data_IF_959727922077
#
_entry.id   IF_959727922077
#
_cell.length_a   1.000
_cell.length_b   1.000
_cell.length_c   1.000
_cell.angle_alpha   90.00
_cell.angle_beta   90.00
_cell.angle_gamma   90.00
#
_symmetry.space_group_name_H-M   'P 1'
#
loop_
_entity.id
_entity.type
_entity.pdbx_description
1 polymer ?
#
# COMPACT_ATOMS: atom_id res chain seq x y z
N UNK A 1 -37.67 48.91 -1.09
CA UNK A 1 -38.76 47.87 -0.38
C UNK A 1 -37.81 47.03 0.65
N UNK A 2 -38.35 47.91 2.32
CA UNK A 2 -37.68 47.04 3.29
C UNK A 2 -38.14 46.06 4.03
N UNK A 3 -38.03 44.77 4.33
CA UNK A 3 -38.43 43.94 5.18
C UNK A 3 -37.41 43.20 6.14
N UNK A 4 -36.95 44.16 7.21
CA UNK A 4 -36.50 43.53 8.55
C UNK A 4 -37.61 42.71 8.92
N UNK A 5 -37.04 41.31 9.40
CA UNK A 5 -37.42 40.92 10.64
C UNK A 5 -36.60 39.87 11.57
N UNK A 6 -36.45 40.68 13.31
CA UNK A 6 -35.47 40.17 13.80
C UNK A 6 -36.12 39.34 14.86
N UNK A 7 -36.09 38.28 15.39
CA UNK A 7 -35.96 38.10 16.78
C UNK A 7 -35.12 36.57 16.88
N UNK A 8 -34.23 36.33 17.44
CA UNK A 8 -33.58 36.03 18.54
C UNK A 8 -33.96 34.80 19.05
N UNK A 9 -33.12 33.71 19.13
CA UNK A 9 -32.28 33.64 20.13
C UNK A 9 -32.86 32.27 21.69
N UNK A 10 -31.47 30.92 21.26
CA UNK A 10 -31.67 30.13 22.55
C UNK A 10 -31.03 29.06 22.00
N UNK A 11 -29.67 28.54 21.81
CA UNK A 11 -29.70 26.81 21.62
C UNK A 11 -28.79 26.29 23.17
N UNK A 12 -28.54 25.24 23.79
CA UNK A 12 -28.82 23.96 23.54
C UNK A 12 -28.64 23.39 24.74
N UNK A 13 -29.84 22.28 25.22
CA UNK A 13 -29.38 21.24 26.02
C UNK A 13 -27.75 20.83 26.29
N UNK A 14 -27.16 20.76 27.81
CA UNK A 14 -26.26 20.21 28.46
C UNK A 14 -26.31 19.22 28.76
N UNK A 15 -25.48 18.33 28.13
CA UNK A 15 -25.37 16.63 28.71
C UNK A 15 -24.25 16.88 29.54
N UNK A 16 -24.58 16.43 31.08
CA UNK A 16 -23.20 17.28 32.50
C UNK A 16 -22.59 15.81 32.72
N UNK A 17 -21.26 16.32 32.64
CA UNK A 17 -20.10 15.66 33.13
C UNK A 17 -20.35 15.08 34.53
N UNK A 18 -19.96 13.77 34.84
CA UNK A 18 -19.69 13.47 35.94
C UNK A 18 -18.51 12.91 36.57
N UNK A 19 -17.93 13.49 36.94
CA UNK A 19 -17.04 13.27 38.00
C UNK A 19 -16.81 13.99 38.93
N UNK A 20 -17.07 14.14 40.61
CA UNK A 20 -15.71 13.61 40.90
C UNK A 20 -16.00 12.57 42.07
N UNK A 21 -14.77 11.63 42.26
CA UNK A 21 -14.15 12.14 44.11
C UNK A 21 -12.98 11.35 44.29
N UNK A 22 -11.94 11.98 44.17
CA UNK A 22 -10.87 11.67 45.23
C UNK A 22 -11.01 10.73 46.61
N UNK A 23 -10.80 9.82 46.32
CA UNK A 23 -10.77 9.01 48.31
C UNK A 23 -9.33 9.43 48.69
N UNK A 24 -8.80 9.72 49.69
CA UNK A 24 -7.25 9.76 50.15
C UNK A 24 -7.73 8.58 51.04
N UNK A 25 -6.64 7.92 51.02
CA UNK A 25 -6.32 6.93 52.14
C UNK A 25 -4.75 6.01 52.24
N UNK A 26 -3.70 7.10 52.57
CA UNK A 26 -2.58 6.63 52.74
C UNK A 26 -2.39 4.82 53.37
N UNK A 27 -1.11 4.29 53.67
CA UNK A 27 -0.82 3.53 54.67
C UNK A 27 -0.90 2.19 53.86
N UNK A 28 0.68 1.15 54.17
CA UNK A 28 1.55 0.14 54.45
C UNK A 28 1.73 -1.07 53.11
N UNK A 29 3.24 -0.74 53.11
CA UNK A 29 3.47 -2.08 52.58
C UNK A 29 3.46 -3.33 53.45
N UNK A 30 2.98 -4.34 52.24
CA UNK A 30 3.37 -5.77 52.60
C UNK A 30 4.10 -6.31 51.73
N UNK A 31 5.47 -6.67 52.01
CA UNK A 31 6.14 -7.63 50.81
C UNK A 31 5.66 -8.60 50.92
N UNK A 32 4.80 -9.67 50.34
CA UNK A 32 5.02 -10.75 49.99
C UNK A 32 5.47 -11.80 49.39
N UNK A 33 6.58 -12.32 50.17
CA UNK A 33 7.47 -13.16 49.62
C UNK A 33 6.98 -14.49 49.36
N UNK A 34 7.09 -15.04 48.14
CA UNK A 34 6.24 -16.16 47.83
C UNK A 34 7.48 -17.70 48.20
N UNK A 35 7.23 -18.64 49.00
CA UNK A 35 7.40 -19.89 49.61
C UNK A 35 7.54 -20.22 48.32
N UNK A 36 8.60 -21.42 48.20
CA UNK A 36 8.82 -22.20 47.25
C UNK A 36 7.51 -23.75 47.25
N UNK A 37 6.99 -23.66 46.67
CA UNK A 37 6.29 -25.04 46.49
C UNK A 37 6.83 -26.08 45.63
N UNK A 38 7.40 -27.22 45.97
CA UNK A 38 8.11 -28.32 45.74
C UNK A 38 7.28 -28.90 44.38
N UNK A 39 6.77 -28.72 43.31
CA UNK A 39 6.27 -29.31 43.01
C UNK A 39 7.30 -30.37 41.40
N UNK A 40 7.01 -31.51 42.51
CA UNK A 40 7.44 -32.78 41.78
C UNK A 40 6.99 -33.12 40.18
N UNK A 41 7.92 -32.48 39.32
CA UNK A 41 7.99 -32.98 38.25
C UNK A 41 7.94 -34.66 37.76
N UNK A 42 6.40 -35.16 37.77
CA UNK A 42 6.32 -36.41 37.32
C UNK A 42 6.11 -36.53 35.69
N UNK A 43 7.58 -36.78 35.05
CA UNK A 43 7.69 -37.29 33.94
C UNK A 43 6.83 -38.01 33.57
N UNK A 44 5.44 -37.87 32.66
CA UNK A 44 5.19 -38.66 32.06
C UNK A 44 5.36 -39.19 30.99
N UNK A 45 5.44 -40.72 30.92
CA UNK A 45 5.93 -41.10 29.88
C UNK A 45 5.66 -40.83 28.40
N UNK A 46 6.84 -41.07 27.62
CA UNK A 46 6.97 -40.62 26.07
C UNK A 46 6.15 -41.18 25.76
N UNK A 47 4.75 -40.24 25.42
CA UNK A 47 3.85 -41.39 24.50
C UNK A 47 4.26 -41.06 22.76
N UNK A 48 4.46 -42.13 22.44
CA UNK A 48 5.29 -42.69 20.96
C UNK A 48 4.56 -41.64 20.06
N UNK A 49 6.25 -41.19 19.79
CA UNK A 49 6.04 -40.31 18.35
C UNK A 49 5.70 -41.12 17.17
N UNK A 50 4.10 -41.39 16.87
CA UNK A 50 3.31 -41.58 15.41
C UNK A 50 2.01 -40.96 15.23
N UNK A 51 1.79 -39.77 15.35
CA UNK A 51 1.16 -39.26 14.35
C UNK A 51 1.19 -37.95 13.78
N UNK A 52 2.70 -38.07 13.37
CA UNK A 52 3.28 -36.47 12.79
C UNK A 52 3.78 -37.24 11.46
N UNK A 53 2.43 -38.23 10.60
CA UNK A 53 2.73 -38.27 9.35
C UNK A 53 1.42 -38.23 8.89
N UNK A 54 0.98 -37.18 7.74
CA UNK A 54 0.37 -36.57 7.17
C UNK A 54 -1.41 -36.00 7.78
N UNK A 55 -0.92 -35.01 8.71
CA UNK A 55 -1.94 -33.65 8.56
C UNK A 55 -1.07 -33.09 7.20
N UNK A 56 -2.10 -33.29 5.91
CA UNK A 56 -1.79 -32.53 4.82
C UNK A 56 -2.27 -31.44 5.36
N UNK A 57 -1.46 -30.54 5.59
CA UNK A 57 -1.68 -28.99 5.38
C UNK A 57 -2.68 -28.69 4.16
N UNK A 58 -3.91 -28.77 4.42
CA UNK A 58 -4.71 -28.63 2.91
C UNK A 58 -4.42 -26.92 3.03
N UNK A 59 -4.07 -26.58 2.35
CA UNK A 59 -3.54 -24.92 2.16
C UNK A 59 -5.71 -24.54 1.78
N UNK A 60 -5.28 -23.58 2.55
CA UNK A 60 -6.78 -23.08 2.73
C UNK A 60 -7.68 -22.41 1.84
N UNK A 61 -8.95 -23.10 1.85
CA UNK A 61 -9.57 -22.67 0.45
C UNK A 61 -10.63 -21.32 0.66
N UNK A 62 -10.41 -20.21 0.06
CA UNK A 62 -11.18 -19.00 -0.21
C UNK A 62 -12.38 -19.24 -0.89
N UNK A 63 -13.64 -18.67 -0.48
CA UNK A 63 -15.10 -17.97 -1.63
C UNK A 63 -14.79 -16.93 -2.02
N UNK A 64 -14.61 -17.28 -3.80
CA UNK A 64 -14.76 -15.96 -4.69
C UNK A 64 -15.93 -15.85 -5.11
N UNK A 65 -16.48 -14.95 -6.03
CA UNK A 65 -17.21 -14.53 -6.61
C UNK A 65 -17.87 -15.96 -7.34
N UNK A 66 -16.73 -16.28 -8.17
CA UNK A 66 -17.46 -16.89 -9.52
C UNK A 66 -16.88 -18.42 -9.18
N UNK A 67 -16.55 -19.06 -7.98
CA UNK A 67 -16.07 -19.87 -7.19
C UNK A 67 -15.23 -19.83 -6.00
N UNK A 68 -14.81 -21.34 -5.76
CA UNK A 68 -13.32 -21.47 -4.61
C UNK A 68 -12.54 -21.26 -5.11
N UNK A 69 -11.63 -20.52 -4.72
CA UNK A 69 -9.88 -20.84 -5.41
C UNK A 69 -8.91 -20.86 -3.90
N UNK A 70 -7.66 -21.05 -4.32
CA UNK A 70 -6.29 -21.03 -3.42
C UNK A 70 -5.29 -20.76 -4.18
N UNK A 71 -4.21 -20.47 -2.77
CA UNK A 71 -3.56 -19.52 -3.06
C UNK A 71 -2.15 -20.98 -3.23
N UNK A 72 -1.55 -20.64 -4.42
CA UNK A 72 -0.46 -21.52 -5.06
C UNK A 72 0.40 -21.02 -4.84
N UNK A 73 1.63 -21.62 -5.03
CA UNK A 73 3.16 -21.95 -4.50
C UNK A 73 3.75 -21.11 -5.72
N UNK A 74 3.32 -20.89 -6.87
CA UNK A 74 3.65 -19.62 -7.87
C UNK A 74 2.99 -18.18 -7.45
N UNK A 75 1.95 -18.20 -6.41
CA UNK A 75 1.35 -17.19 -6.34
C UNK A 75 1.70 -16.33 -5.35
N UNK A 76 2.47 -17.22 -4.56
CA UNK A 76 3.25 -16.61 -2.97
C UNK A 76 4.71 -16.43 -3.78
N UNK A 77 5.06 -17.01 -4.63
CA UNK A 77 6.73 -16.85 -5.94
C UNK A 77 6.26 -14.82 -6.01
N UNK A 78 5.40 -14.83 -7.15
CA UNK A 78 5.09 -13.96 -7.82
C UNK A 78 4.39 -12.29 -6.71
N UNK A 79 4.00 -12.94 -5.60
CA UNK A 79 3.78 -11.74 -4.83
C UNK A 79 4.65 -11.04 -3.71
N UNK A 80 5.32 -12.07 -3.75
CA UNK A 80 6.73 -12.18 -2.80
C UNK A 80 7.69 -11.46 -3.89
N UNK A 81 7.96 -11.29 -5.39
CA UNK A 81 8.89 -10.32 -5.66
C UNK A 81 7.97 -9.47 -6.36
N UNK A 82 6.96 -9.35 -6.24
CA UNK A 82 6.07 -8.06 -6.28
C UNK A 82 6.50 -7.38 -5.13
N UNK A 83 6.41 -7.73 -3.94
CA UNK A 83 6.75 -7.16 -2.61
C UNK A 83 8.42 -6.57 -2.34
N UNK A 84 9.14 -7.04 -3.18
CA UNK A 84 10.53 -6.69 -3.28
C UNK A 84 10.71 -5.60 -3.87
N UNK A 85 10.27 -5.84 -5.30
CA UNK A 85 10.33 -4.57 -6.13
C UNK A 85 9.92 -3.56 -5.75
N UNK A 86 8.22 -3.52 -5.00
CA UNK A 86 7.78 -2.06 -4.47
C UNK A 86 8.88 -1.68 -3.84
N UNK A 87 9.66 -2.28 -2.77
CA UNK A 87 10.38 -1.95 -1.82
C UNK A 87 11.92 -1.70 -2.02
N UNK A 88 12.26 -2.43 -3.49
CA UNK A 88 13.58 -1.36 -3.72
C UNK A 88 13.25 -0.65 -4.80
N UNK A 89 12.15 -0.33 -5.62
CA UNK A 89 11.71 0.82 -6.01
C UNK A 89 11.36 2.39 -5.10
N UNK A 90 11.17 2.15 -4.07
CA UNK A 90 10.85 2.78 -2.70
C UNK A 90 11.96 3.01 -2.53
N UNK A 91 13.39 2.43 -1.69
CA UNK A 91 14.46 2.65 -1.42
C UNK A 91 15.33 3.49 -2.27
N UNK A 92 15.14 3.11 -3.75
CA UNK A 92 15.56 4.15 -4.54
C UNK A 92 15.04 5.40 -4.54
N UNK A 93 14.10 5.74 -4.63
CA UNK A 93 12.85 6.58 -4.89
C UNK A 93 13.52 7.81 -3.08
N UNK A 94 13.52 6.99 -2.24
CA UNK A 94 13.64 7.35 -0.66
C UNK A 94 15.85 8.20 -0.94
N UNK A 95 16.92 7.42 -1.49
CA UNK A 95 17.82 7.87 -2.09
C UNK A 95 18.16 8.89 -3.07
N UNK A 96 17.10 8.82 -4.02
CA UNK A 96 17.08 10.08 -4.71
C UNK A 96 16.37 11.42 -3.97
N UNK A 97 15.65 10.86 -3.23
CA UNK A 97 15.13 12.17 -2.43
C UNK A 97 15.99 13.08 -1.47
N UNK A 98 17.08 12.36 -0.65
CA UNK A 98 17.67 12.51 -0.05
C UNK A 98 18.31 13.89 -0.36
N UNK A 99 18.65 13.68 -1.83
CA UNK A 99 19.59 15.63 -2.15
C UNK A 99 19.29 16.28 -1.58
N UNK A 100 17.99 16.50 -1.58
CA UNK A 100 17.25 17.85 -1.62
C UNK A 100 16.94 18.15 -0.08
N UNK A 101 17.62 17.13 1.09
CA UNK A 101 17.64 17.56 2.41
C UNK A 101 19.35 17.77 2.88
N UNK A 102 20.43 17.74 2.33
CA UNK A 102 21.60 17.74 2.42
C UNK A 102 21.99 19.09 2.17
N UNK A 103 23.06 19.53 2.66
CA UNK A 103 23.68 20.88 2.38
C UNK A 103 24.65 20.51 1.06
N UNK A 104 24.62 21.82 0.22
CA UNK A 104 24.99 21.54 -1.19
C UNK A 104 26.45 21.29 -1.19
N UNK A 105 27.15 21.94 -0.17
CA UNK A 105 28.79 22.12 0.16
C UNK A 105 29.26 20.57 0.79
N UNK A 106 28.43 20.20 1.25
CA UNK A 106 28.80 18.93 2.22
C UNK A 106 29.40 17.30 1.18
N UNK A 107 30.76 16.92 1.51
CA UNK A 107 31.20 16.04 0.84
C UNK A 107 30.31 14.70 0.86
N UNK A 108 29.36 14.51 1.77
CA UNK A 108 28.20 13.58 1.75
C UNK A 108 27.05 13.97 0.34
N UNK A 109 26.79 15.07 0.25
CA UNK A 109 26.40 15.21 -0.75
C UNK A 109 26.77 14.81 -2.46
N UNK A 110 27.83 14.74 -1.91
CA UNK A 110 28.71 14.88 -3.81
C UNK A 110 28.81 13.27 -3.48
N UNK A 111 28.92 12.70 -2.48
CA UNK A 111 28.56 11.04 -2.94
C UNK A 111 26.95 10.64 -3.14
N UNK A 112 26.25 11.30 -2.20
CA UNK A 112 25.05 11.07 -2.81
C UNK A 112 24.96 11.68 -4.85
N UNK A 113 24.98 12.39 -4.77
CA UNK A 113 24.63 12.95 -6.17
C UNK A 113 25.49 11.77 -6.97
N UNK A 114 26.72 11.04 -6.76
CA UNK A 114 27.28 10.25 -7.30
C UNK A 114 26.21 8.45 -8.11
N UNK A 115 25.45 8.42 -6.52
CA UNK A 115 24.90 7.70 -6.49
C UNK A 115 23.01 7.65 -7.35
N UNK A 116 22.78 8.70 -7.57
CA UNK A 116 21.51 9.36 -8.05
C UNK A 116 20.69 8.59 -9.35
N UNK A 117 21.40 8.68 -10.43
CA UNK A 117 21.29 7.97 -11.70
C UNK A 117 21.46 6.19 -11.37
N UNK A 118 22.35 5.41 -11.02
CA UNK A 118 21.86 3.93 -10.34
C UNK A 118 20.44 4.11 -9.44
N UNK A 119 20.53 4.95 -8.74
CA UNK A 119 19.46 4.85 -8.25
C UNK A 119 17.90 5.28 -9.04
N UNK A 120 18.05 5.96 -9.36
CA UNK A 120 16.97 6.04 -10.61
C UNK A 120 16.86 5.41 -11.38
N UNK A 121 17.63 4.39 -11.93
CA UNK A 121 17.54 3.32 -13.00
C UNK A 121 17.53 2.23 -11.96
N UNK A 122 18.24 1.93 -11.41
CA UNK A 122 17.01 0.73 -10.47
C UNK A 122 15.54 0.88 -9.85
N UNK A 123 15.63 2.02 -9.50
CA UNK A 123 14.35 2.35 -8.90
C UNK A 123 12.95 1.80 -10.04
N UNK A 124 13.11 2.49 -11.45
CA UNK A 124 12.21 2.30 -12.42
C UNK A 124 12.49 0.78 -12.84
N UNK A 125 13.32 0.19 -12.96
CA UNK A 125 13.20 -1.46 -13.14
C UNK A 125 12.45 -2.05 -11.97
N UNK A 126 12.49 -2.10 -11.20
CA UNK A 126 12.18 -2.34 -9.47
C UNK A 126 10.64 -1.97 -9.71
N UNK A 127 10.44 -0.97 -10.21
CA UNK A 127 9.05 -0.40 -10.40
C UNK A 127 8.89 -0.89 -11.59
N UNK A 128 8.95 -1.55 -12.47
CA UNK A 128 8.60 -2.16 -13.83
C UNK A 128 8.26 -3.58 -13.48
N UNK A 129 9.11 -4.20 -12.82
CA UNK A 129 8.99 -5.18 -12.33
C UNK A 129 7.83 -5.74 -11.36
N UNK A 130 7.37 -4.56 -10.41
CA UNK A 130 6.27 -4.75 -9.76
C UNK A 130 5.12 -4.39 -10.50
N UNK A 131 5.04 -3.73 -11.39
CA UNK A 131 3.99 -3.60 -12.28
C UNK A 131 3.68 -4.95 -13.46
N UNK A 132 4.74 -5.12 -13.47
CA UNK A 132 4.72 -6.83 -14.35
C UNK A 132 3.65 -7.64 -13.24
N UNK A 133 4.09 -7.73 -12.50
CA UNK A 133 3.68 -8.93 -11.56
C UNK A 133 2.99 -8.49 -10.48
N UNK A 134 1.89 -7.38 -9.95
CA UNK A 134 0.98 -7.08 -9.69
C UNK A 134 -0.61 -7.36 -10.24
N UNK A 135 -1.25 -7.97 -9.63
CA UNK A 135 -2.62 -8.50 -9.41
C UNK A 135 -3.10 -7.57 -9.18
N UNK A 136 -4.15 -7.39 -10.59
CA UNK A 136 -4.90 -6.42 -10.70
C UNK A 136 -6.52 -6.46 -11.50
N UNK A 137 -7.32 -6.27 -11.24
CA UNK A 137 -8.79 -7.20 -11.75
C UNK A 137 -9.49 -6.72 -12.78
N UNK A 138 -8.62 -5.57 -13.22
CA UNK A 138 -9.01 -4.51 -14.24
C UNK A 138 -8.01 -4.27 -15.48
N UNK A 139 -7.74 -5.07 -16.14
CA UNK A 139 -6.71 -5.68 -17.22
C UNK A 139 -6.06 -4.18 -18.07
N UNK A 140 -7.45 -3.34 -18.24
CA UNK A 140 -7.09 -1.87 -19.03
C UNK A 140 -6.32 -1.17 -17.98
N UNK A 141 -6.43 -1.14 -16.92
CA UNK A 141 -5.83 -0.30 -15.61
C UNK A 141 -4.45 -0.68 -15.56
N UNK A 142 -4.24 -2.14 -15.38
CA UNK A 142 -2.71 -2.75 -15.67
C UNK A 142 -1.65 -2.09 -16.52
N UNK A 143 -2.76 -2.17 -17.74
CA UNK A 143 -2.08 -2.00 -18.94
C UNK A 143 -1.73 -0.09 -19.11
N UNK A 144 -2.68 0.78 -18.89
CA UNK A 144 -2.06 2.07 -18.59
C UNK A 144 -1.08 2.35 -17.22
N UNK A 145 -0.75 1.48 -16.62
CA UNK A 145 -0.25 1.65 -15.81
C UNK A 145 1.32 1.40 -16.24
N UNK A 146 1.93 0.21 -17.34
CA UNK A 146 2.65 0.16 -17.96
C UNK A 146 2.93 0.22 -18.75
N UNK A 147 2.26 1.44 -19.33
CA UNK A 147 2.57 2.35 -20.43
C UNK A 147 3.30 3.63 -20.10
N UNK A 148 2.16 3.82 -18.79
CA UNK A 148 2.74 5.31 -18.16
C UNK A 148 4.44 5.42 -17.32
N UNK A 149 4.43 4.02 -17.18
CA UNK A 149 5.66 3.28 -16.33
C UNK A 149 6.82 3.19 -17.40
N UNK A 150 6.38 2.88 -18.69
CA UNK A 150 7.47 2.76 -19.91
C UNK A 150 7.97 3.89 -20.50
N UNK A 151 6.66 4.95 -20.54
CA UNK A 151 7.01 6.31 -21.18
C UNK A 151 7.96 7.31 -19.97
N UNK A 152 7.92 6.95 -19.02
CA UNK A 152 8.44 7.69 -18.24
C UNK A 152 9.79 7.45 -17.50
N UNK A 153 9.75 6.36 -18.29
CA UNK A 153 11.02 5.17 -18.18
C UNK A 153 12.30 5.62 -19.04
N UNK A 154 11.65 5.84 -20.39
CA UNK A 154 12.26 6.49 -21.50
C UNK A 154 12.70 7.64 -21.20
N UNK A 155 11.70 8.33 -20.61
CA UNK A 155 12.15 9.78 -20.20
C UNK A 155 13.23 10.08 -19.33
N UNK A 156 13.09 9.26 -18.40
CA UNK A 156 14.28 9.35 -16.91
C UNK A 156 15.62 8.81 -17.93
N UNK A 157 15.39 7.97 -18.76
CA UNK A 157 16.60 7.44 -19.37
C UNK A 157 17.24 8.35 -19.83
N UNK A 158 16.03 9.47 -21.12
CA UNK A 158 17.18 10.28 -21.81
C UNK A 158 17.07 11.11 -21.18
N UNK A 159 17.06 11.76 -20.31
CA UNK A 159 17.40 12.37 -19.47
C UNK A 159 19.19 12.17 -19.01
N UNK A 160 18.94 11.18 -18.11
CA UNK A 160 19.99 10.36 -17.93
C UNK A 160 21.34 10.37 -19.01
N UNK A 161 20.74 9.70 -20.69
CA UNK A 161 21.41 10.31 -21.75
C UNK A 161 21.94 11.20 -22.69
N UNK A 162 21.73 12.50 -22.09
CA UNK A 162 22.02 13.58 -22.66
C UNK A 162 22.41 14.98 -21.94
N UNK A 163 21.61 14.89 -20.56
CA UNK A 163 22.31 15.79 -19.30
C UNK A 163 23.69 15.35 -18.60
N UNK A 164 24.33 16.27 -17.88
CA UNK A 164 25.73 15.60 -17.51
C UNK A 164 25.04 15.95 -16.09
N UNK A 165 24.20 16.27 -15.56
CA UNK A 165 23.78 16.27 -14.11
C UNK A 165 22.99 15.31 -14.12
N UNK A 166 22.44 14.59 -13.12
CA UNK A 166 22.08 12.77 -12.65
C UNK A 166 20.29 13.48 -12.74
N UNK A 167 19.72 12.57 -13.37
CA UNK A 167 18.21 13.03 -13.43
C UNK A 167 17.02 13.40 -12.53
N UNK A 168 17.56 12.99 -11.27
CA UNK A 168 16.30 13.31 -10.41
C UNK A 168 17.15 14.97 -10.04
N UNK A 169 18.49 15.34 -10.44
CA UNK A 169 18.93 16.49 -10.04
C UNK A 169 18.36 17.49 -10.65
N UNK A 170 18.68 17.37 -12.36
CA UNK A 170 18.14 17.82 -13.29
C UNK A 170 16.26 17.53 -13.09
N UNK A 171 15.66 17.34 -12.97
CA UNK A 171 14.07 17.38 -12.78
C UNK A 171 13.84 18.18 -11.53
N UNK A 172 14.54 18.46 -10.48
CA UNK A 172 14.25 19.67 -9.80
C UNK A 172 14.81 20.79 -9.71
N UNK A 173 16.25 21.42 -11.20
CA UNK A 173 16.31 22.20 -11.32
C UNK A 173 15.50 22.99 -12.70
N UNK A 174 14.95 21.88 -13.24
CA UNK A 174 14.28 22.13 -14.59
C UNK A 174 12.70 21.55 -14.45
N UNK A 175 11.88 22.21 -14.41
CA UNK A 175 10.13 21.98 -13.64
C UNK A 175 9.35 21.08 -15.01
N UNK A 176 9.68 21.47 -16.58
CA UNK A 176 9.26 21.45 -17.56
C UNK A 176 9.50 20.06 -17.83
N UNK A 177 11.17 19.65 -17.40
CA UNK A 177 11.36 17.86 -16.99
C UNK A 177 10.22 17.01 -16.60
N UNK A 178 9.63 17.56 -15.57
CA UNK A 178 8.23 16.51 -14.92
C UNK A 178 7.52 16.15 -16.32
N UNK A 179 7.46 16.45 -17.43
CA UNK A 179 6.48 16.05 -18.36
C UNK A 179 7.31 14.55 -19.00
N UNK A 180 8.51 14.56 -19.09
CA UNK A 180 9.27 13.37 -19.15
C UNK A 180 9.43 12.42 -18.44
N UNK A 181 9.97 12.73 -17.16
CA UNK A 181 10.23 11.98 -15.69
C UNK A 181 8.43 11.51 -15.12
N UNK A 182 7.43 12.66 -15.06
CA UNK A 182 6.24 12.43 -14.13
C UNK A 182 5.23 11.19 -14.89
N UNK A 183 5.18 10.44 -15.94
CA UNK A 183 4.37 9.30 -16.07
C UNK A 183 4.44 8.22 -15.07
N UNK A 184 6.05 8.29 -14.72
CA UNK A 184 6.04 7.15 -14.33
C UNK A 184 5.54 7.26 -12.64
N UNK A 185 5.92 8.39 -12.37
CA UNK A 185 4.79 8.92 -10.84
C UNK A 185 3.60 8.93 -11.26
N UNK A 186 3.22 9.27 -12.68
CA UNK A 186 1.43 8.57 -12.70
C UNK A 186 1.05 7.43 -12.40
N UNK A 187 2.32 6.21 -12.90
CA UNK A 187 2.34 5.06 -12.48
C UNK A 187 2.09 4.26 -11.30
N UNK A 188 3.02 5.12 -10.02
CA UNK A 188 3.05 5.29 -8.56
C UNK A 188 1.94 5.64 -8.45
N UNK A 189 1.12 6.82 -8.83
CA UNK A 189 -0.13 7.24 -8.42
C UNK A 189 -1.34 6.40 -8.28
N UNK A 190 -1.11 5.65 -9.88
CA UNK A 190 -2.00 4.38 -10.27
C UNK A 190 -1.97 2.85 -8.83
N UNK A 191 -0.85 2.96 -8.62
CA UNK A 191 -0.57 1.78 -7.57
C UNK A 191 -0.90 1.85 -6.43
N UNK A 192 -0.64 3.33 -6.03
CA UNK A 192 -1.14 4.17 -4.76
C UNK A 192 -2.75 3.43 -4.52
N UNK A 193 -3.26 4.07 -5.57
CA UNK A 193 -5.00 4.55 -5.64
C UNK A 193 -5.31 3.25 -5.92
N UNK A 194 -5.10 2.09 -5.70
CA UNK A 194 -5.36 0.67 -5.74
C UNK A 194 -5.45 0.14 -4.60
N UNK A 195 -4.30 0.51 -3.97
CA UNK A 195 -4.07 0.42 -2.40
C UNK A 195 -5.02 1.37 -1.45
N UNK A 196 -4.62 2.29 -2.21
CA UNK A 196 -5.66 3.39 -1.06
C UNK A 196 -7.23 3.53 -0.80
N UNK A 197 -7.60 3.74 -1.96
CA UNK A 197 -8.77 4.10 -2.54
C UNK A 197 -9.48 2.77 -2.47
N UNK A 198 -9.19 1.52 -2.82
CA UNK A 198 -10.12 0.27 -3.38
C UNK A 198 -10.02 -0.30 -2.04
N UNK A 199 -8.55 -0.46 -1.46
CA UNK A 199 -8.83 -1.48 -0.02
C UNK A 199 -8.33 -0.92 1.15
N UNK A 200 -8.60 0.99 1.13
CA UNK A 200 -8.64 1.31 2.67
C UNK A 200 -7.03 1.82 3.12
N UNK A 201 -6.05 1.82 2.10
CA UNK A 201 -4.87 1.83 2.81
C UNK A 201 -4.26 3.65 3.19
N UNK A 202 -4.32 3.69 4.12
CA UNK A 202 -4.89 5.27 4.56
C UNK A 202 -2.86 6.07 3.85
N UNK A 203 -2.11 5.27 4.09
CA UNK A 203 -0.24 5.70 3.36
C UNK A 203 -0.46 5.76 1.96
N UNK A 204 -1.37 4.82 1.21
CA UNK A 204 -1.23 4.52 -0.16
C UNK A 204 -2.32 5.64 -0.53
N UNK A 205 -3.53 6.04 0.03
CA UNK A 205 -4.46 6.96 -0.10
C UNK A 205 -3.65 8.53 0.38
N UNK A 206 -2.71 8.98 1.15
CA UNK A 206 -1.88 9.87 1.01
C UNK A 206 -1.09 9.87 0.09
N UNK A 207 -0.35 8.91 -0.44
CA UNK A 207 0.39 8.50 -1.92
C UNK A 207 -0.10 9.07 -2.88
N UNK A 208 -1.56 8.78 -3.30
CA UNK A 208 -2.60 8.95 -4.47
C UNK A 208 -2.23 10.43 -4.61
N UNK A 209 -2.71 11.62 -3.67
CA UNK A 209 -3.02 13.00 -3.48
C UNK A 209 -1.52 13.60 -3.39
N UNK A 210 -0.42 12.80 -2.50
CA UNK A 210 0.73 14.22 -2.73
C UNK A 210 1.47 13.94 -3.86
N UNK A 211 1.82 12.44 -4.70
CA UNK A 211 2.46 12.84 -5.67
C UNK A 211 1.68 13.34 -7.08
N UNK A 212 0.68 13.61 -7.53
CA UNK A 212 0.37 15.08 -8.04
C UNK A 212 0.31 16.09 -7.54
N UNK A 213 0.45 16.33 -6.13
CA UNK A 213 0.64 17.60 -5.88
C UNK A 213 2.06 18.02 -5.58
N UNK A 214 2.98 17.35 -5.43
CA UNK A 214 4.27 17.53 -5.77
C UNK A 214 4.84 17.73 -6.96
N UNK A 215 4.49 16.95 -7.92
CA UNK A 215 4.86 17.19 -9.25
C UNK A 215 4.08 18.40 -9.91
N UNK A 216 3.05 18.51 -10.37
CA UNK A 216 2.43 19.78 -10.66
C UNK A 216 2.66 21.02 -10.01
N UNK A 217 2.79 20.70 -8.35
CA UNK A 217 3.05 22.05 -7.94
C UNK A 217 4.48 22.42 -8.31
N UNK A 218 5.65 21.32 -8.52
CA UNK A 218 6.91 21.86 -8.58
C UNK A 218 6.71 22.08 -10.30
N UNK A 219 6.23 21.43 -11.39
CA UNK A 219 5.93 21.64 -12.87
C UNK A 219 5.45 23.22 -12.98
N UNK A 220 4.43 23.58 -12.26
CA UNK A 220 3.41 24.96 -12.45
C UNK A 220 4.36 25.99 -11.07
N UNK A 221 5.28 25.82 -10.57
CA UNK A 221 5.89 26.34 -9.83
C UNK A 221 4.96 27.47 -9.04
N UNK A 222 3.77 26.40 -8.64
CA UNK A 222 3.36 27.18 -7.80
C UNK A 222 2.97 26.96 -6.03
N UNK A 223 4.39 26.19 -5.69
CA UNK A 223 4.39 26.03 -4.42
C UNK A 223 5.98 26.27 -4.72
N UNK A 224 6.19 27.01 -2.87
CA UNK A 224 7.60 27.37 -2.88
C UNK A 224 8.62 26.38 -2.58
N UNK A 225 10.06 26.77 -2.78
CA UNK A 225 11.07 25.28 -2.43
C UNK A 225 10.51 24.78 -1.29
N UNK A 226 10.60 25.63 0.21
CA UNK A 226 10.20 24.61 0.85
C UNK A 226 8.91 23.96 1.06
N UNK A 227 8.17 24.29 0.51
CA UNK A 227 6.63 23.10 0.37
C UNK A 227 6.93 22.26 -0.27
N UNK A 228 8.07 22.31 -1.09
CA UNK A 228 8.59 20.97 -2.26
C UNK A 228 8.95 20.03 -0.97
N UNK A 229 10.15 20.44 -0.85
CA UNK A 229 10.68 19.57 0.55
C UNK A 229 9.83 19.09 1.32
N UNK A 230 8.70 19.74 1.74
CA UNK A 230 8.01 19.45 2.88
C UNK A 230 6.66 18.38 2.42
N UNK A 231 6.35 18.42 1.04
CA UNK A 231 5.54 17.18 0.42
C UNK A 231 6.70 16.38 0.02
N UNK A 232 8.04 16.17 -0.43
CA UNK A 232 8.82 15.50 -0.44
C UNK A 232 9.22 14.42 0.77
N UNK A 233 8.94 15.21 2.08
CA UNK A 233 9.53 14.03 2.54
C UNK A 233 7.98 13.76 3.41
N UNK A 234 7.01 14.35 2.99
CA UNK A 234 5.63 13.67 3.53
C UNK A 234 5.47 12.48 2.62
N UNK A 235 5.98 12.20 1.31
CA UNK A 235 5.95 11.44 0.24
C UNK A 235 6.52 9.92 0.78
N UNK A 236 7.98 10.69 1.27
CA UNK A 236 9.18 9.61 1.49
C UNK A 236 8.70 8.86 2.92
N UNK A 237 7.82 9.28 3.97
CA UNK A 237 7.09 8.77 4.90
C UNK A 237 6.16 7.95 4.50
N UNK A 238 5.81 8.46 3.69
CA UNK A 238 4.19 7.63 3.30
C UNK A 238 4.49 6.31 2.47
N UNK A 239 6.00 6.56 1.47
CA UNK A 239 6.52 5.26 0.44
C UNK A 239 7.02 4.36 1.75
N UNK A 240 7.48 4.91 2.24
CA UNK A 240 8.32 3.72 3.15
C UNK A 240 7.46 3.31 4.51
N UNK A 241 6.10 3.63 4.53
CA UNK A 241 5.32 3.10 5.53
C UNK A 241 4.19 2.30 4.49
N UNK A 242 4.32 2.39 3.38
CA UNK A 242 3.48 1.55 2.36
C UNK A 242 4.24 0.42 1.78
N UNK A 243 5.68 0.45 1.59
CA UNK A 243 6.35 -0.60 1.30
C UNK A 243 6.95 -1.45 2.49
N UNK A 244 6.12 -0.94 3.71
CA UNK A 244 6.86 -1.56 4.55
C UNK A 244 5.84 -2.64 5.37
N UNK A 245 4.15 -1.92 4.94
CA UNK A 245 3.12 -2.42 5.51
C UNK A 245 2.78 -4.02 4.54
N UNK A 246 3.29 -3.71 3.52
CA UNK A 246 2.85 -4.51 2.19
C UNK A 246 3.76 -6.07 2.72
N UNK A 247 4.98 -6.24 4.11
CA UNK A 247 5.07 -7.10 4.51
C UNK A 247 4.26 -8.15 5.66
N UNK A 248 3.51 -6.73 6.46
CA UNK A 248 2.34 -6.97 7.30
C UNK A 248 0.80 -7.91 6.67
N UNK A 249 1.00 -7.62 5.41
CA UNK A 249 -0.77 -7.91 5.04
C UNK A 249 -0.39 -8.98 4.20
N UNK A 250 -1.48 -9.77 4.71
CA UNK A 250 -1.93 -11.34 3.81
C UNK A 250 -1.37 -11.56 2.56
N UNK A 251 -0.96 -12.62 1.82
CA UNK A 251 -0.69 -12.71 0.28
C UNK A 251 -1.83 -12.92 0.00
N UNK A 252 -3.53 -13.39 0.30
CA UNK A 252 -4.16 -13.34 -0.51
C UNK A 252 -4.91 -12.05 -0.70
N UNK A 253 -4.69 -10.79 0.03
CA UNK A 253 -5.01 -9.53 -0.30
C UNK A 253 -4.27 -8.76 -1.32
N UNK A 254 -3.00 -9.10 -1.65
CA UNK A 254 -1.69 -8.75 -2.72
C UNK A 254 -2.99 -9.04 -4.02
N UNK A 255 -3.35 -10.41 -4.16
CA UNK A 255 -3.76 -10.92 -5.17
C UNK A 255 -5.07 -10.97 -5.61
N UNK A 256 -5.97 -10.77 -4.58
CA UNK A 256 -7.13 -10.72 -4.64
C UNK A 256 -8.21 -12.02 -4.49
N UNK A 257 -9.43 -11.81 -5.35
CA UNK A 257 -10.06 -13.06 -5.84
C UNK A 257 -9.84 -13.65 -6.96
N UNK A 258 -9.00 -14.39 -7.08
CA UNK A 258 -8.47 -15.67 -7.90
C UNK A 258 -9.79 -16.05 -8.89
N UNK A 259 -11.05 -16.51 -8.26
CA UNK A 259 -11.66 -16.69 -9.26
C UNK A 259 -12.40 -15.51 -10.12
N UNK A 260 -12.10 -14.39 -9.84
CA UNK A 260 -12.34 -13.58 -11.18
C UNK A 260 -11.44 -13.56 -12.28
N UNK A 261 -10.56 -13.58 -12.29
CA UNK A 261 -8.93 -14.16 -13.18
C UNK A 261 -9.13 -14.91 -13.60
N UNK A 262 -9.52 -15.99 -13.24
CA UNK A 262 -9.99 -17.49 -14.03
C UNK A 262 -11.50 -17.39 -14.81
N UNK A 263 -12.91 -16.22 -14.48
CA UNK A 263 -13.53 -16.22 -15.31
C UNK A 263 -13.45 -15.46 -16.33
N UNK A 264 -12.43 -13.74 -16.02
CA UNK A 264 -12.25 -13.28 -16.99
C UNK A 264 -11.54 -14.03 -18.30
N UNK A 265 -10.22 -15.11 -18.07
CA UNK A 265 -9.28 -16.09 -19.20
C UNK A 265 -11.07 -17.21 -20.01
N UNK A 266 -12.24 -16.98 -19.60
CA UNK A 266 -12.87 -18.05 -20.16
C UNK A 266 -13.52 -16.88 -21.47
N UNK A 267 -13.76 -18.01 -22.89
CA UNK A 267 -14.47 -17.26 -23.64
C UNK A 267 -15.84 -16.88 -23.15
N UNK A 268 -16.75 -15.86 -24.18
CA UNK A 268 -17.83 -14.88 -23.84
C UNK A 268 -19.04 -16.09 -23.54
N UNK A 269 -19.11 -17.28 -24.77
CA UNK A 269 -20.26 -17.64 -24.07
C UNK A 269 -20.05 -18.96 -23.09
N UNK A 270 -18.86 -19.12 -22.19
CA UNK A 270 -18.75 -19.70 -21.42
C UNK A 270 -19.22 -18.92 -20.06
N UNK A 271 -18.40 -17.84 -20.53
CA UNK A 271 -18.99 -16.58 -18.69
C UNK A 271 -20.11 -16.69 -19.08
N UNK A 272 -21.37 -16.57 -19.64
CA UNK A 272 -22.49 -16.45 -20.31
C UNK A 272 -23.42 -17.68 -19.39
N UNK A 273 -23.04 -18.55 -19.54
CA UNK A 273 -23.20 -20.29 -19.25
C UNK A 273 -22.97 -20.35 -17.60
N UNK A 274 -22.08 -20.28 -17.01
CA UNK A 274 -21.18 -19.85 -15.52
C UNK A 274 -21.96 -19.10 -15.05
N UNK A 275 -22.16 -17.43 -15.75
CA UNK A 275 -23.42 -16.63 -14.70
C UNK A 275 -24.63 -16.91 -14.42
N UNK A 276 -25.47 -17.87 -15.71
CA UNK A 276 -26.43 -18.22 -15.27
C UNK A 276 -27.05 -19.58 -14.38
N UNK A 277 -25.74 -20.56 -14.16
CA UNK A 277 -25.08 -21.25 -13.61
C UNK A 277 -25.95 -20.87 -11.70
N UNK A 278 -24.84 -19.68 -11.74
CA UNK A 278 -24.68 -18.70 -10.44
C UNK A 278 -26.27 -18.34 -10.28
N UNK A 279 -26.90 -17.72 -11.14
CA UNK A 279 -28.46 -17.32 -10.95
C UNK A 279 -29.06 -18.24 -10.51
N UNK A 280 -29.58 -19.12 -11.33
CA UNK A 280 -30.22 -20.40 -10.73
C UNK A 280 -29.71 -20.80 -9.53
N UNK A 281 -28.51 -21.02 -9.08
CA UNK A 281 -28.05 -21.58 -7.39
C UNK A 281 -28.05 -20.71 -6.75
N UNK A 282 -28.51 -19.14 -7.13
CA UNK A 282 -28.54 -18.11 -6.02
C UNK A 282 -30.16 -18.18 -5.85
N UNK A 283 -31.43 -18.03 -6.92
CA UNK A 283 -32.63 -18.44 -6.85
C UNK A 283 -33.21 -19.51 -6.01
N UNK A 284 -32.06 -20.44 -6.36
CA UNK A 284 -32.92 -22.17 -5.21
C UNK A 284 -32.55 -22.06 -4.04
N UNK A 285 -31.49 -21.42 -3.21
CA UNK A 285 -30.97 -20.80 -2.27
C UNK A 285 -31.76 -19.65 -1.19
N UNK A 286 -32.56 -18.87 -1.96
CA UNK A 286 -33.07 -17.74 -1.98
C UNK A 286 -34.57 -18.35 -1.07
N UNK A 287 -34.92 -19.59 -1.97
CA UNK A 287 -36.18 -20.19 -2.31
C UNK A 287 -36.48 -21.11 -1.22
N UNK A 288 -35.17 -21.42 -0.45
CA UNK A 288 -35.19 -22.51 0.73
C UNK A 288 -35.16 -21.99 2.12
N UNK A 289 -34.46 -20.12 2.09
CA UNK A 289 -34.70 -19.79 3.59
C UNK A 289 -35.82 -19.27 3.62
N UNK A 290 -36.85 -18.52 2.88
CA UNK A 290 -37.98 -18.35 2.76
C UNK A 290 -39.02 -19.42 2.96
N UNK A 291 -38.81 -20.63 2.77
CA UNK A 291 -39.84 -21.70 3.92
C UNK A 291 -39.03 -22.04 5.35
N UNK A 292 -38.16 -21.79 5.72
CA UNK A 292 -38.00 -21.56 7.25
C UNK A 292 -38.53 -20.15 7.73
#
# INVERSE_FOLDING_TARGET
MHLSLTTALSPPHTCRKTTPQIVTSNSYARLFIPTPCRKRFALKPAQRRTDARAAFEEKPTYKGVYGEWRIEEEDVKEVTAYRVGISAATLSLLVCSTAAFLPEDSETTKQVVQLLDFASFFGIVSLGLSLKLIHVYVAPLKRLLQLLWAFGATGTVAIMATQEEPAAQYVFQHPMSVLAVGPVFAAVSGLAFKEGLCYGKPEAAGLFFVVPALLLGHLFGIVPEEGEKALLAVFCVLAAVFAGRKYTQPIKDDIGDKSIFEFQALPEEEQLIKLRELEIAASAQQSREGEQ
#
